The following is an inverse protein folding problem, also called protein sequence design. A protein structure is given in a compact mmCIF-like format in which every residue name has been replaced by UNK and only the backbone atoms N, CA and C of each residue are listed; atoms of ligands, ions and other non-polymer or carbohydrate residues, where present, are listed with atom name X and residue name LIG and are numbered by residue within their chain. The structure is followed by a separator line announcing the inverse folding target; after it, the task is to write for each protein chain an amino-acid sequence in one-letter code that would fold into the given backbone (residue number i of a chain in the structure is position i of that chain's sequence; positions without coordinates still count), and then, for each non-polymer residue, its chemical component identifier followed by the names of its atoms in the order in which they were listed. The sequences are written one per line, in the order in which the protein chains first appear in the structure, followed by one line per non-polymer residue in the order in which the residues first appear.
data_IF_371579759729
#
_entry.id   IF_371579759729
#
_cell.length_a   1.000
_cell.length_b   1.000
_cell.length_c   1.000
_cell.angle_alpha   90.00
_cell.angle_beta   90.00
_cell.angle_gamma   90.00
#
_symmetry.space_group_name_H-M   'P 1'
#
loop_
_entity.id
_entity.type
_entity.pdbx_description
1 polymer ?
#
# COMPACT_ATOMS: atom_id res chain seq x y z
N UNK A 1 7.30 21.42 -21.55
CA UNK A 1 7.61 19.90 -21.43
C UNK A 1 7.51 20.12 -19.42
N UNK A 2 6.00 19.46 -19.45
CA UNK A 2 5.91 20.21 -17.87
C UNK A 2 6.16 18.88 -16.72
N UNK A 3 7.82 19.50 -16.29
CA UNK A 3 7.83 18.48 -14.94
C UNK A 3 7.32 18.16 -13.65
N UNK A 4 6.16 18.84 -13.59
CA UNK A 4 4.82 18.39 -12.79
C UNK A 4 4.38 16.87 -13.23
N UNK A 5 4.08 16.79 -14.48
CA UNK A 5 3.91 15.56 -15.50
C UNK A 5 4.36 14.09 -15.12
N UNK A 6 6.02 14.03 -14.69
CA UNK A 6 6.98 13.73 -14.57
C UNK A 6 6.91 12.79 -13.43
N UNK A 7 6.90 14.06 -12.35
CA UNK A 7 6.92 13.58 -11.13
C UNK A 7 5.55 11.95 -10.28
N UNK A 8 4.59 12.36 -10.98
CA UNK A 8 3.34 11.27 -11.06
C UNK A 8 3.87 9.99 -11.53
N UNK A 9 4.65 9.85 -12.99
CA UNK A 9 5.08 9.14 -13.17
C UNK A 9 6.25 7.91 -12.87
N UNK A 10 6.70 8.72 -11.88
CA UNK A 10 8.20 7.81 -11.39
C UNK A 10 8.33 7.35 -10.19
N UNK A 11 7.12 7.01 -9.79
CA UNK A 11 7.00 6.24 -8.55
C UNK A 11 6.92 4.85 -8.95
N UNK A 12 7.97 4.42 -9.42
CA UNK A 12 7.81 2.89 -9.97
C UNK A 12 6.72 2.00 -9.13
N UNK A 13 5.76 1.42 -9.73
CA UNK A 13 4.62 0.70 -9.42
C UNK A 13 5.61 -0.61 -8.18
N UNK A 14 6.44 -0.76 -8.46
CA UNK A 14 7.63 -1.67 -7.02
C UNK A 14 7.95 -0.51 -5.79
N UNK A 15 8.32 0.72 -5.64
CA UNK A 15 9.27 1.19 -5.01
C UNK A 15 7.91 1.20 -3.24
N UNK A 16 6.34 1.90 -4.11
CA UNK A 16 5.90 1.57 -2.45
C UNK A 16 5.47 0.77 -2.26
N UNK A 17 5.97 -0.45 -2.87
CA UNK A 17 5.38 -1.95 -2.33
C UNK A 17 6.88 -2.67 -1.68
N UNK A 18 7.90 -2.21 -2.18
CA UNK A 18 8.86 -2.76 -1.77
C UNK A 18 9.16 -1.69 -0.15
N UNK A 19 8.40 -0.31 -0.39
CA UNK A 19 8.53 0.45 1.29
C UNK A 19 7.67 -0.38 2.57
N UNK A 20 6.42 -0.73 1.65
CA UNK A 20 5.37 -1.27 2.65
C UNK A 20 6.34 -2.38 3.23
N UNK A 21 6.79 -3.58 2.20
CA UNK A 21 7.12 -4.36 3.29
C UNK A 21 8.70 -4.26 4.10
N UNK A 22 8.90 -3.44 4.33
CA UNK A 22 9.67 -3.00 5.13
C UNK A 22 9.15 -2.33 6.28
N UNK A 23 8.94 -1.20 6.06
CA UNK A 23 8.01 -0.37 7.30
C UNK A 23 6.59 -0.61 6.92
N UNK A 24 5.05 -1.43 7.62
CA UNK A 24 4.03 -1.39 6.73
C UNK A 24 3.60 0.01 7.22
N UNK A 25 2.61 -0.10 6.22
CA UNK A 25 2.22 1.95 6.15
C UNK A 25 3.37 2.75 5.59
N UNK A 26 4.20 2.60 4.99
CA UNK A 26 5.10 3.71 4.33
C UNK A 26 4.86 3.53 3.26
N UNK A 27 4.72 2.72 2.27
CA UNK A 27 4.50 3.09 0.86
C UNK A 27 3.00 3.84 0.88
N UNK A 28 2.23 4.33 1.87
CA UNK A 28 1.05 5.02 1.80
C UNK A 28 1.69 6.72 2.31
N UNK A 29 2.77 6.96 2.70
CA UNK A 29 3.30 8.15 2.56
C UNK A 29 3.53 8.33 1.30
N UNK A 30 4.30 7.80 1.07
CA UNK A 30 4.84 7.65 -0.37
C UNK A 30 3.74 8.00 -1.62
N UNK A 31 2.67 7.47 -1.26
CA UNK A 31 1.48 7.91 -2.16
C UNK A 31 0.98 9.02 -1.82
N UNK A 32 1.39 9.81 -1.35
CA UNK A 32 0.19 10.99 -0.41
C UNK A 32 -0.66 10.90 0.47
N UNK A 33 -0.88 9.46 0.94
CA UNK A 33 -2.33 9.47 1.63
C UNK A 33 -1.73 8.80 3.07
N UNK A 34 -1.17 9.72 4.00
CA UNK A 34 -0.24 9.04 5.23
C UNK A 34 -1.34 8.63 6.15
N UNK A 35 -2.46 9.10 6.42
CA UNK A 35 -3.52 8.73 7.33
C UNK A 35 -4.04 7.76 7.39
N UNK A 36 -4.16 6.35 5.80
CA UNK A 36 -4.00 5.11 5.83
C UNK A 36 -3.42 4.28 5.78
N UNK A 37 -1.91 5.36 6.10
CA UNK A 37 -0.86 3.82 6.42
C UNK A 37 -0.79 3.94 7.84
N UNK A 38 -0.48 5.14 8.79
CA UNK A 38 -0.81 5.25 10.32
C UNK A 38 -2.24 4.61 10.90
N UNK A 39 -3.74 4.02 10.43
CA UNK A 39 -4.31 3.06 10.50
C UNK A 39 -4.14 1.95 10.44
N UNK A 40 -3.55 1.91 9.32
CA UNK A 40 -3.03 0.66 8.98
C UNK A 40 -1.96 -0.30 10.05
N UNK A 41 -1.35 0.50 10.23
CA UNK A 41 -0.53 0.33 11.22
C UNK A 41 -0.73 0.23 12.43
N UNK A 42 -1.37 1.28 12.92
CA UNK A 42 -1.97 1.28 14.41
C UNK A 42 -3.19 -0.50 14.56
N UNK A 43 -3.45 -0.69 13.26
CA UNK A 43 -4.37 -1.87 13.06
C UNK A 43 -3.23 -3.05 13.32
N UNK A 44 -2.38 -3.53 12.70
CA UNK A 44 -1.50 -3.83 12.31
C UNK A 44 -0.79 -4.48 14.17
N UNK A 45 -0.55 -3.39 15.01
CA UNK A 45 0.18 -3.23 16.53
C UNK A 45 -1.66 -3.48 17.61
N UNK A 46 -2.57 -3.16 17.03
CA UNK A 46 -3.72 -3.78 17.70
C UNK A 46 -3.62 -4.89 17.75
N UNK A 47 -4.02 -5.87 16.20
CA UNK A 47 -4.26 -6.94 16.11
C UNK A 47 -3.00 -7.80 16.52
N UNK A 48 -1.87 -7.71 16.41
CA UNK A 48 -0.74 -8.38 17.05
C UNK A 48 -0.80 -8.35 18.54
N UNK A 49 -0.75 -7.69 18.94
CA UNK A 49 -1.09 -7.32 20.72
C UNK A 49 -2.13 -7.99 20.90
N UNK A 50 -3.35 -7.95 20.17
CA UNK A 50 -4.81 -8.95 21.01
C UNK A 50 -4.36 -10.16 20.58
N UNK A 51 -3.74 -10.66 19.48
CA UNK A 51 -3.71 -12.36 19.30
C UNK A 51 -2.28 -12.84 20.05
N UNK A 52 -1.27 -12.27 20.38
CA UNK A 52 -0.60 -11.96 21.44
C UNK A 52 -1.18 -12.46 22.67
N UNK A 53 -2.21 -11.86 23.33
CA UNK A 53 -2.51 -11.44 24.85
C UNK A 53 -3.94 -13.05 24.53
N UNK A 54 -4.29 -13.62 23.75
CA UNK A 54 -5.58 -14.41 23.46
C UNK A 54 -4.96 -15.76 22.86
N UNK A 55 -3.46 -15.77 23.04
CA UNK A 55 -2.76 -17.05 22.52
C UNK A 55 -2.32 -17.94 23.49
N UNK A 56 -2.27 -18.52 24.06
CA UNK A 56 -1.60 -19.31 24.98
C UNK A 56 -0.37 -19.95 24.59
N UNK A 57 0.53 -20.10 25.84
CA UNK A 57 2.17 -20.34 25.30
C UNK A 57 2.24 -21.31 24.67
N UNK A 58 1.67 -22.22 24.70
CA UNK A 58 1.83 -23.81 23.97
C UNK A 58 1.55 -23.53 22.54
N UNK A 59 1.42 -22.40 22.19
CA UNK A 59 1.03 -22.06 20.49
C UNK A 59 2.54 -21.39 20.07
N UNK A 60 2.77 -22.09 18.45
CA UNK A 60 3.74 -21.73 17.70
C UNK A 60 3.64 -20.06 17.82
N UNK A 61 5.15 -19.50 18.00
CA UNK A 61 5.70 -17.83 17.83
C UNK A 61 4.81 -17.23 16.82
N UNK A 62 4.88 -17.91 15.56
CA UNK A 62 3.81 -17.72 14.26
C UNK A 62 2.43 -17.49 14.82
N UNK A 63 1.29 -18.29 15.19
CA UNK A 63 0.53 -17.97 15.83
C UNK A 63 -0.07 -17.35 16.50
N UNK A 64 1.49 -16.63 17.48
CA UNK A 64 1.37 -15.76 18.67
C UNK A 64 1.18 -14.37 17.89
N UNK A 65 1.82 -14.06 16.76
CA UNK A 65 1.67 -12.85 15.92
C UNK A 65 0.56 -13.00 14.83
N UNK A 66 -0.30 -13.77 14.42
CA UNK A 66 -0.62 -13.95 13.30
C UNK A 66 -2.06 -12.84 12.77
N UNK A 67 -2.72 -12.19 13.98
CA UNK A 67 -3.16 -10.91 13.84
C UNK A 67 -2.39 -10.02 12.94
N UNK A 68 -0.80 -9.54 13.74
CA UNK A 68 0.22 -8.57 12.93
C UNK A 68 0.53 -9.32 11.62
N UNK A 69 0.85 -10.00 11.41
CA UNK A 69 1.17 -10.68 10.16
C UNK A 69 -0.29 -10.58 8.99
N UNK A 70 -1.82 -11.09 9.54
CA UNK A 70 -2.67 -10.56 8.56
C UNK A 70 -2.44 -9.24 8.23
N UNK A 71 -2.78 -8.12 8.80
CA UNK A 71 -2.62 -7.19 8.57
C UNK A 71 -1.47 -6.50 7.89
N UNK A 72 -0.35 -7.17 7.98
CA UNK A 72 0.33 -6.83 6.89
C UNK A 72 0.93 -7.30 5.85
N UNK A 73 -0.40 -8.71 5.42
CA UNK A 73 -0.30 -9.11 4.26
C UNK A 73 -1.17 -8.35 3.30
N UNK A 74 -2.42 -7.45 4.27
CA UNK A 74 -3.27 -7.11 3.47
C UNK A 74 -2.85 -5.62 3.56
N UNK A 75 -1.78 -5.14 4.18
CA UNK A 75 -1.21 -3.94 3.24
C UNK A 75 -0.34 -3.73 2.49
N UNK A 76 0.25 -4.80 1.90
CA UNK A 76 0.72 -4.83 0.65
C UNK A 76 -0.35 -5.33 -0.45
N UNK A 77 -1.54 -5.88 -0.06
CA UNK A 77 -2.11 -6.66 -1.17
C UNK A 77 -3.14 -4.78 -1.23
N UNK A 78 -3.23 -3.73 -0.80
CA UNK A 78 -3.91 -2.73 -0.63
C UNK A 78 -3.05 -1.66 -1.54
N UNK A 79 -1.13 -1.35 -1.00
CA UNK A 79 -0.78 -0.93 -2.00
C UNK A 79 -0.88 -1.45 -3.14
N UNK A 80 -0.97 -2.51 -3.53
CA UNK A 80 -0.87 -3.38 -4.90
C UNK A 80 -2.44 -2.41 -5.68
N UNK A 81 -3.22 -2.75 -4.87
CA UNK A 81 -4.48 -2.55 -5.46
C UNK A 81 -4.62 -0.85 -5.63
N UNK A 82 -3.86 0.23 -4.68
CA UNK A 82 -4.38 1.63 -5.09
C UNK A 82 -2.92 1.86 -6.01
N UNK A 83 -2.29 1.17 -6.39
CA UNK A 83 -0.92 1.82 -7.36
C UNK A 83 -1.49 1.14 -8.74
N UNK A 84 -3.08 -0.11 -8.85
CA UNK A 84 -2.83 -0.61 -10.32
C UNK A 84 -3.87 0.87 -10.96
N UNK A 85 -5.04 1.22 -9.55
CA UNK A 85 -5.73 1.72 -9.75
C UNK A 85 -5.61 3.20 -9.67
N UNK A 86 -4.24 3.36 -10.07
CA UNK A 86 -3.83 4.38 -10.36
C UNK A 86 -3.48 4.51 -11.85
N UNK A 87 -2.98 3.68 -12.01
CA UNK A 87 -2.33 3.54 -13.73
C UNK A 87 -3.34 3.26 -14.50
N UNK A 88 -4.70 2.45 -14.72
CA UNK A 88 -6.08 2.49 -15.11
C UNK A 88 -6.33 4.25 -16.00
N UNK A 89 -6.55 4.79 -14.38
CA UNK A 89 -6.87 6.41 -15.03
C UNK A 89 -6.02 7.25 -15.80
N UNK A 90 -4.74 6.86 -15.38
CA UNK A 90 -3.55 7.64 -16.23
C UNK A 90 -3.77 7.40 -17.55
N UNK A 91 -3.76 5.84 -18.07
CA UNK A 91 -4.05 5.46 -19.45
C UNK A 91 -5.37 5.84 -19.78
N UNK A 92 -6.62 5.92 -19.60
CA UNK A 92 -7.18 6.25 -19.91
C UNK A 92 -7.61 7.79 -20.37
N UNK A 93 -6.87 8.95 -19.62
CA UNK A 93 -6.19 10.61 -19.75
C UNK A 93 -5.56 10.42 -21.01
N UNK A 94 -4.54 9.33 -21.25
CA UNK A 94 -3.80 9.40 -22.46
C UNK A 94 -4.37 8.93 -23.59
N UNK A 95 -5.23 8.23 -23.18
CA UNK A 95 -6.27 7.29 -24.75
C UNK A 95 -7.00 8.61 -25.23
N UNK A 96 -7.74 9.54 -24.42
CA UNK A 96 -8.82 10.51 -24.64
C UNK A 96 -8.28 11.55 -25.23
N UNK A 97 -6.90 11.98 -24.79
CA UNK A 97 -5.97 12.92 -25.26
C UNK A 97 -5.40 12.44 -26.57
N UNK A 98 -4.94 11.47 -27.12
CA UNK A 98 -4.70 11.31 -28.37
C UNK A 98 -5.48 11.14 -29.11
N UNK A 99 -7.28 10.22 -28.99
CA UNK A 99 -8.20 10.38 -29.61
C UNK A 99 -8.89 12.25 -29.87
N UNK A 100 -8.09 13.21 -28.71
CA UNK A 100 -8.63 14.53 -29.72
C UNK A 100 -7.48 15.37 -30.42
N UNK A 101 -6.39 14.52 -30.06
CA UNK A 101 -5.37 15.08 -30.86
C UNK A 101 -5.57 14.89 -32.63
N UNK A 102 -6.12 13.68 -32.70
CA UNK A 102 -6.25 13.21 -33.93
C UNK A 102 -7.51 13.78 -34.54
N UNK A 103 -8.77 14.76 -34.30
CA UNK A 103 -9.47 15.26 -34.50
C UNK A 103 -9.21 16.90 -34.95
#
# INVERSE_FOLDING_TARGET
MNSKLQLRKQISGWLPVLASFIIPGSGYVILGKPLRGLMMLFWMLLFGFITFQLTSENISPVGRFSGGIAIWTLSILEVARISARSQNGIDKKKNAQVKKSRR
#
